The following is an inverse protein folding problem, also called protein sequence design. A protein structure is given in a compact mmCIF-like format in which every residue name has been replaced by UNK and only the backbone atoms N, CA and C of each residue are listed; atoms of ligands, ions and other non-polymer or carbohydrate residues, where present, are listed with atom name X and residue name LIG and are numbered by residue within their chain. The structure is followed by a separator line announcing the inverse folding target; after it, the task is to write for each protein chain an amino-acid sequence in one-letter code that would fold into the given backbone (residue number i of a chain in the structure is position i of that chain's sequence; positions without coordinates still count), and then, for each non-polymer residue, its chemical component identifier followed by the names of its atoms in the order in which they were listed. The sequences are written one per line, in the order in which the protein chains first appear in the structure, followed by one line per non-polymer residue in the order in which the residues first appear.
data_IF_229851304914
#
_entry.id   IF_229851304914
#
_cell.length_a   1.000
_cell.length_b   1.000
_cell.length_c   1.000
_cell.angle_alpha   90.00
_cell.angle_beta   90.00
_cell.angle_gamma   90.00
#
_symmetry.space_group_name_H-M   'P 1'
#
loop_
_entity.id
_entity.type
_entity.pdbx_description
1 polymer ?
#
# COMPACT_ATOMS: atom_id res chain seq x y z
N UNK A 1 -15.83 -25.34 10.07
CA UNK A 1 -15.49 -24.13 10.74
C UNK A 1 -14.65 -22.62 10.23
N UNK A 2 -15.26 -22.05 10.68
CA UNK A 2 -14.57 -20.87 9.70
C UNK A 2 -13.12 -20.51 9.83
N UNK A 3 -12.20 -20.92 9.85
CA UNK A 3 -10.63 -20.35 10.61
C UNK A 3 -10.53 -18.86 9.51
N UNK A 4 -11.24 -18.35 10.35
CA UNK A 4 -10.68 -16.57 9.80
C UNK A 4 -9.64 -16.33 10.64
N UNK A 5 -8.08 -16.68 9.86
CA UNK A 5 -6.53 -16.57 10.08
C UNK A 5 -6.55 -15.28 11.20
N UNK A 6 -6.04 -15.16 12.50
CA UNK A 6 -5.53 -14.26 13.22
C UNK A 6 -5.16 -13.04 13.11
N UNK A 7 -5.08 -12.69 11.12
CA UNK A 7 -5.02 -11.98 10.51
C UNK A 7 -5.19 -11.27 9.89
N UNK A 8 -6.50 -11.54 9.84
CA UNK A 8 -7.50 -11.24 8.43
C UNK A 8 -8.97 -10.21 8.88
N UNK A 9 -9.42 -9.91 7.89
CA UNK A 9 -10.87 -8.95 8.06
C UNK A 9 -11.57 -9.96 8.28
N UNK A 10 -12.84 -10.06 8.88
CA UNK A 10 -13.67 -11.27 8.35
C UNK A 10 -14.69 -10.87 7.39
N UNK A 11 -15.01 -9.43 7.39
CA UNK A 11 -15.67 -8.85 6.91
C UNK A 11 -15.40 -9.01 5.00
N UNK A 12 -14.38 -8.13 4.56
CA UNK A 12 -13.61 -8.27 3.20
C UNK A 12 -12.24 -9.68 2.92
N UNK A 13 -12.36 -9.99 4.28
CA UNK A 13 -11.65 -11.32 3.91
C UNK A 13 -9.78 -11.04 3.59
N UNK A 14 -9.46 -10.16 3.97
CA UNK A 14 -7.83 -9.73 3.31
C UNK A 14 -7.31 -9.15 4.81
N UNK A 15 -6.03 -9.46 4.88
CA UNK A 15 -4.60 -9.31 5.29
C UNK A 15 -5.06 -8.24 5.84
N UNK A 16 -4.89 -7.81 7.34
CA UNK A 16 -4.60 -6.29 8.15
C UNK A 16 -2.80 -5.87 7.61
N UNK A 17 -3.00 -4.36 7.19
CA UNK A 17 -2.01 -3.53 6.72
C UNK A 17 -1.77 -2.56 7.62
N UNK A 18 -0.84 -1.98 7.70
CA UNK A 18 -0.21 -0.55 8.48
C UNK A 18 -0.89 0.83 8.15
N UNK A 19 -0.77 0.55 6.72
CA UNK A 19 -1.09 1.40 5.63
C UNK A 19 -2.80 1.97 5.56
N UNK A 20 -3.26 0.75 4.65
CA UNK A 20 -4.41 0.92 3.82
C UNK A 20 -6.05 -0.27 4.99
N UNK A 21 -5.20 -1.17 6.04
CA UNK A 21 -6.20 -2.01 6.55
C UNK A 21 -5.60 -2.17 8.17
N UNK A 22 -6.03 -0.80 8.31
CA UNK A 22 -5.57 -0.85 9.96
C UNK A 22 -6.70 -1.70 11.04
N UNK A 23 -6.27 -2.56 11.59
CA UNK A 23 -7.32 -3.41 12.56
C UNK A 23 -7.75 -2.50 13.47
N UNK A 24 -9.18 -2.10 13.28
CA UNK A 24 -9.90 -1.07 14.51
C UNK A 24 -10.86 -1.93 15.46
N UNK A 25 -10.95 -1.41 16.63
CA UNK A 25 -11.47 -2.64 17.77
C UNK A 25 -12.99 -1.53 17.97
N UNK A 26 -13.74 -2.36 17.84
CA UNK A 26 -15.50 -2.02 18.47
C UNK A 26 -15.41 -1.94 20.18
N UNK A 27 -16.22 -0.78 20.43
CA UNK A 27 -16.21 -1.03 21.83
C UNK A 27 -17.04 -2.86 22.56
N UNK A 28 -17.36 -3.57 21.59
CA UNK A 28 -17.54 -5.12 21.77
C UNK A 28 -16.52 -5.85 21.41
N UNK A 29 -15.17 -4.88 21.53
CA UNK A 29 -13.80 -5.96 21.23
C UNK A 29 -13.77 -6.98 20.37
N UNK A 30 -14.61 -6.54 18.95
CA UNK A 30 -14.35 -7.03 18.02
C UNK A 30 -13.72 -6.40 17.18
N UNK A 31 -12.30 -6.85 16.43
CA UNK A 31 -11.78 -6.56 15.05
C UNK A 31 -12.05 -6.24 14.12
N UNK A 32 -11.78 -5.11 13.11
CA UNK A 32 -12.36 -5.24 11.38
C UNK A 32 -11.57 -4.15 11.05
N UNK A 33 -11.11 -4.31 9.16
CA UNK A 33 -10.43 -3.29 8.75
C UNK A 33 -10.80 -1.95 9.00
N UNK A 34 -10.50 -0.90 8.59
CA UNK A 34 -10.63 0.38 8.74
C UNK A 34 -11.58 0.63 7.83
N UNK A 35 -11.37 0.43 6.69
CA UNK A 35 -12.47 0.74 5.45
C UNK A 35 -13.42 0.42 5.44
N UNK A 36 -13.54 -1.14 5.41
CA UNK A 36 -14.83 -1.75 6.30
C UNK A 36 -15.44 -1.24 7.13
N UNK A 37 -15.28 -0.37 8.41
CA UNK A 37 -15.95 -0.40 9.23
C UNK A 37 -16.39 1.19 8.75
N UNK A 38 -15.79 2.04 8.01
CA UNK A 38 -16.09 2.99 7.11
C UNK A 38 -17.36 2.79 6.22
N UNK A 39 -17.06 2.27 5.50
CA UNK A 39 -18.05 1.71 4.83
C UNK A 39 -19.67 0.96 5.22
N UNK A 40 -19.83 0.31 6.21
CA UNK A 40 -20.88 0.16 7.14
C UNK A 40 -21.10 0.98 7.92
N UNK A 41 -20.25 2.24 8.27
CA UNK A 41 -21.01 3.38 9.72
C UNK A 41 -21.66 4.04 8.45
N UNK A 42 -22.81 4.22 9.17
CA UNK A 42 -24.24 5.67 9.40
C UNK A 42 -23.98 6.78 10.25
N UNK A 43 -23.89 7.88 9.40
CA UNK A 43 -24.04 8.82 9.89
C UNK A 43 -25.22 9.19 10.04
N UNK A 44 -26.08 9.31 11.59
CA UNK A 44 -27.19 9.89 11.89
C UNK A 44 -27.21 11.02 13.06
N UNK A 45 -27.97 12.65 12.55
CA UNK A 45 -27.72 13.53 13.28
C UNK A 45 -26.43 13.81 13.37
N UNK A 46 -25.45 13.92 13.01
CA UNK A 46 -23.98 14.12 13.35
C UNK A 46 -23.19 13.17 13.97
N UNK A 47 -23.87 12.32 14.42
CA UNK A 47 -22.96 10.82 14.75
C UNK A 47 -22.74 10.02 13.95
N UNK A 48 -21.63 9.48 13.60
CA UNK A 48 -21.34 7.99 13.23
C UNK A 48 -21.60 6.77 13.92
N UNK A 49 -22.12 5.84 14.09
CA UNK A 49 -22.52 4.63 14.29
C UNK A 49 -22.15 3.42 13.08
N UNK A 50 -21.44 2.54 13.98
CA UNK A 50 -21.71 1.42 13.06
C UNK A 50 -21.91 -0.21 14.18
N UNK A 51 -22.47 -1.45 13.52
CA UNK A 51 -22.67 -1.83 13.65
C UNK A 51 -21.70 -3.12 13.60
N UNK A 52 -21.47 -4.54 14.62
CA UNK A 52 -20.97 -5.30 15.00
C UNK A 52 -21.40 -6.17 14.62
N UNK A 53 -20.55 -7.11 12.93
CA UNK A 53 -21.57 -8.00 12.03
C UNK A 53 -21.39 -9.43 13.26
N UNK A 54 -20.12 -9.15 13.84
CA UNK A 54 -20.40 -10.81 15.07
C UNK A 54 -21.32 -10.89 16.26
N UNK A 55 -21.49 -9.41 16.61
CA UNK A 55 -22.19 -9.35 17.82
C UNK A 55 -23.55 -8.64 17.84
N UNK A 56 -23.46 -7.88 16.82
CA UNK A 56 -25.01 -6.98 16.76
C UNK A 56 -24.99 -5.45 17.42
N UNK A 57 -23.78 -5.48 18.33
CA UNK A 57 -23.64 -4.39 19.21
C UNK A 57 -23.24 -3.04 18.19
N UNK A 58 -24.05 -1.96 18.44
CA UNK A 58 -23.85 -0.34 17.94
C UNK A 58 -22.58 0.36 18.50
N UNK A 59 -21.81 0.52 17.98
CA UNK A 59 -20.63 1.82 18.62
C UNK A 59 -21.03 3.15 17.72
N UNK A 60 -20.89 3.71 18.74
CA UNK A 60 -21.53 4.91 18.68
C UNK A 60 -19.94 6.18 18.67
N UNK A 61 -20.12 7.17 18.02
CA UNK A 61 -18.76 7.70 17.98
C UNK A 61 -19.42 9.58 17.58
N UNK A 62 -18.39 10.21 18.63
CA UNK A 62 -19.13 11.48 18.49
C UNK A 62 -18.90 12.18 17.78
N UNK A 63 -20.18 13.47 17.48
CA UNK A 63 -20.10 14.54 16.99
C UNK A 63 -18.89 15.03 16.33
N UNK A 64 -18.23 14.94 14.88
CA UNK A 64 -17.21 15.56 14.43
C UNK A 64 -16.12 14.85 14.92
N UNK A 65 -16.14 13.34 15.34
CA UNK A 65 -14.74 12.35 14.94
C UNK A 65 -14.95 11.17 14.39
N UNK A 66 -14.07 10.65 13.26
CA UNK A 66 -13.94 9.94 12.31
C UNK A 66 -13.52 8.85 12.95
N UNK A 67 -14.16 7.09 12.46
CA UNK A 67 -13.86 6.33 13.12
C UNK A 67 -12.44 6.17 13.69
N UNK A 68 -11.61 6.71 12.90
CA UNK A 68 -10.57 6.70 12.96
C UNK A 68 -9.26 7.36 14.17
N UNK A 69 -10.46 8.09 15.19
CA UNK A 69 -10.16 9.11 15.74
C UNK A 69 -10.55 8.34 17.09
N UNK A 70 -12.08 7.73 16.83
CA UNK A 70 -12.52 7.48 17.50
C UNK A 70 -12.34 5.74 18.65
N UNK A 71 -11.91 5.00 17.31
CA UNK A 71 -11.22 3.50 17.74
C UNK A 71 -10.04 3.17 17.61
N UNK A 72 -9.91 2.65 18.83
CA UNK A 72 -8.65 1.92 19.19
C UNK A 72 -8.24 0.78 18.22
N UNK A 73 -7.04 0.75 17.83
CA UNK A 73 -6.08 -0.46 16.90
C UNK A 73 -5.92 -1.32 17.85
N UNK A 74 -5.62 -2.47 17.33
CA UNK A 74 -5.61 -3.57 18.07
C UNK A 74 -4.29 -4.09 18.22
N UNK A 75 -3.57 -4.04 19.47
CA UNK A 75 -2.03 -3.40 19.26
C UNK A 75 -1.69 -5.26 19.14
N UNK A 76 -1.95 -5.89 19.24
CA UNK A 76 -1.83 -7.44 19.08
C UNK A 76 -2.13 -7.64 17.48
N UNK A 77 -2.94 -7.47 16.76
CA UNK A 77 -2.64 -8.09 15.45
C UNK A 77 -1.35 -6.52 14.94
N UNK A 78 -1.75 -5.40 15.56
CA UNK A 78 -0.53 -4.23 14.79
C UNK A 78 0.91 -5.11 15.04
N UNK A 79 1.31 -5.54 16.36
CA UNK A 79 2.55 -6.35 16.31
C UNK A 79 3.12 -7.31 15.78
N UNK A 80 1.92 -8.25 14.59
CA UNK A 80 2.35 -9.19 13.92
C UNK A 80 1.82 -8.70 12.30
N UNK A 81 1.66 -7.58 12.16
CA UNK A 81 1.18 -7.24 11.20
C UNK A 81 3.10 -6.98 10.03
N UNK A 82 3.24 -7.80 9.54
CA UNK A 82 5.34 -7.27 8.58
C UNK A 82 4.93 -5.88 8.74
N UNK A 83 6.37 -5.18 8.69
CA UNK A 83 6.53 -3.87 8.34
C UNK A 83 6.88 -3.71 6.60
N UNK A 84 7.43 -5.17 6.44
CA UNK A 84 7.91 -4.85 4.95
C UNK A 84 7.81 -5.00 3.34
N UNK A 85 6.06 -5.29 3.54
CA UNK A 85 5.65 -5.27 1.84
C UNK A 85 5.66 -4.26 1.53
N UNK A 86 5.45 -2.97 1.98
CA UNK A 86 5.47 -1.89 1.27
C UNK A 86 6.47 -1.11 0.92
N UNK A 87 7.54 -1.14 1.38
CA UNK A 87 8.58 -0.84 1.34
C UNK A 87 9.45 -1.44 0.34
N UNK A 88 9.31 -2.95 0.19
CA UNK A 88 9.89 -3.87 -1.04
C UNK A 88 9.53 -3.64 -2.45
N UNK A 89 8.18 -3.10 -2.57
CA UNK A 89 7.54 -2.04 -3.86
C UNK A 89 8.09 -0.99 -4.14
N UNK A 90 8.29 -0.50 -3.19
CA UNK A 90 8.62 1.07 -3.61
C UNK A 90 10.19 1.11 -3.84
N UNK A 91 11.22 0.23 -3.31
CA UNK A 91 12.56 0.07 -3.97
C UNK A 91 12.50 0.00 -5.32
N UNK A 92 11.55 -1.53 -5.54
CA UNK A 92 11.63 -2.00 -6.59
C UNK A 92 11.73 -0.80 -8.24
N UNK A 93 10.64 -0.50 -8.05
CA UNK A 93 10.08 0.88 -8.40
C UNK A 93 11.39 1.87 -9.18
N UNK A 94 11.89 2.47 -7.99
CA UNK A 94 13.12 3.00 -7.97
C UNK A 94 13.98 2.62 -8.86
N UNK A 95 14.33 1.78 -8.36
CA UNK A 95 15.57 0.94 -9.55
C UNK A 95 15.09 0.93 -11.17
N UNK A 96 13.84 0.38 -11.17
CA UNK A 96 13.77 0.81 -13.13
C UNK A 96 13.65 1.56 -13.65
N UNK A 97 13.43 2.85 -12.79
CA UNK A 97 13.72 4.26 -13.67
C UNK A 97 15.11 4.66 -13.75
N UNK A 98 15.91 4.07 -12.57
CA UNK A 98 17.41 4.16 -12.58
C UNK A 98 18.01 3.49 -13.59
N UNK A 99 17.50 2.43 -14.32
CA UNK A 99 18.30 1.93 -15.74
C UNK A 99 17.78 2.11 -16.90
N UNK A 100 16.47 2.99 -17.09
CA UNK A 100 15.95 3.53 -18.64
C UNK A 100 16.74 4.92 -18.06
N UNK A 101 17.60 5.44 -17.69
CA UNK A 101 18.61 6.82 -18.41
C UNK A 101 19.33 6.73 -19.00
N UNK A 102 19.82 5.73 -18.91
CA UNK A 102 21.25 5.03 -19.50
C UNK A 102 21.29 4.50 -21.03
N UNK A 103 19.92 4.53 -21.47
CA UNK A 103 20.27 3.85 -22.74
C UNK A 103 19.84 5.39 -23.96
N UNK A 104 19.42 6.20 -23.56
CA UNK A 104 19.87 7.12 -24.81
C UNK A 104 20.52 8.20 -25.03
N UNK A 105 22.07 7.57 -24.17
CA UNK A 105 23.55 8.63 -25.11
C UNK A 105 23.52 7.51 -25.70
N UNK A 106 23.76 6.66 -25.71
CA UNK A 106 24.94 5.60 -26.76
C UNK A 106 24.91 5.56 -28.39
N UNK A 107 23.11 5.79 -28.79
CA UNK A 107 22.74 5.08 -30.49
C UNK A 107 23.64 6.84 -31.05
N UNK A 108 23.82 7.58 -31.18
CA UNK A 108 24.20 8.74 -31.74
C UNK A 108 25.46 8.66 -32.06
N UNK A 109 26.09 7.64 -31.97
CA UNK A 109 27.87 7.66 -32.38
C UNK A 109 28.77 6.75 -33.03
N UNK A 110 27.84 6.09 -34.01
CA UNK A 110 28.27 5.24 -34.67
C UNK A 110 28.03 5.24 -36.39
N UNK A 111 27.94 5.74 -37.39
CA UNK A 111 27.85 5.76 -38.66
C UNK A 111 28.76 6.44 -39.32
N UNK A 112 29.95 5.81 -39.94
CA UNK A 112 29.93 6.63 -41.42
C UNK A 112 31.64 6.56 -41.54
N UNK A 113 32.76 5.19 -41.27
CA UNK A 113 34.07 5.23 -41.83
C UNK A 113 33.69 4.48 -43.67
N UNK A 114 33.50 5.20 -44.53
CA UNK A 114 33.76 4.98 -46.08
C UNK A 114 34.35 5.92 -46.98
N UNK A 115 36.05 5.49 -46.94
CA UNK A 115 36.79 5.10 -48.16
C UNK A 115 37.04 5.92 -49.38
N UNK A 116 37.95 6.33 -50.18
CA UNK A 116 39.35 5.31 -50.37
C UNK A 116 40.79 6.82 -50.47
N UNK A 117 41.65 6.16 -50.30
CA UNK A 117 43.03 6.67 -50.54
C UNK A 117 42.91 7.74 -52.10
N UNK A 118 43.94 8.71 -52.32
CA UNK A 118 45.13 8.43 -52.87
C UNK A 118 46.43 9.52 -52.12
N UNK A 119 47.74 9.14 -52.64
CA UNK A 119 48.68 9.65 -53.18
C UNK A 119 49.45 10.22 -51.94
N UNK A 120 50.80 10.03 -51.40
CA UNK A 120 51.85 11.07 -51.46
C UNK A 120 52.81 10.13 -50.71
N UNK A 121 54.11 9.24 -51.86
CA UNK A 121 55.31 8.83 -51.27
C UNK A 121 55.76 9.81 -50.57
N UNK A 122 57.06 9.56 -49.71
CA UNK A 122 58.39 10.59 -49.13
C UNK A 122 59.48 9.94 -48.34
N UNK A 123 59.85 9.54 -49.04
CA UNK A 123 61.56 9.15 -48.20
C UNK A 123 61.46 8.19 -47.49
N UNK A 124 62.54 7.16 -47.25
CA UNK A 124 64.06 7.16 -47.36
C UNK A 124 64.54 5.78 -48.31
#
# INVERSE_FOLDING_TARGET
MVLCEDGECSVCLSPFSRSDRIPRVLHCRHTFCEPCLETMSQARNGLLTVGCPLCRRVTCVGRGLSLQEALWVNSKLWDRIPEDAEEEEEEEEEEEEEDGRKQVVQEEGMEAEQRPSPQAEWWV
#
